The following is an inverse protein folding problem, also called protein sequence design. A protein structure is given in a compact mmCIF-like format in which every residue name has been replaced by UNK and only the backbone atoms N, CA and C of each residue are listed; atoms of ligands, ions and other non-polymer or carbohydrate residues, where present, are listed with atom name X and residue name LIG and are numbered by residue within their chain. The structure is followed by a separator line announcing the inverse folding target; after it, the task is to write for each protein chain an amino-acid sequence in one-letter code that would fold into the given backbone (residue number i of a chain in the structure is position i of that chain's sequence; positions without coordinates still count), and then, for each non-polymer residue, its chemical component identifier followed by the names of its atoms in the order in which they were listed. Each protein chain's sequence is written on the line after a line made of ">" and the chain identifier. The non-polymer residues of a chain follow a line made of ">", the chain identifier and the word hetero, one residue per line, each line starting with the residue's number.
data_IF_355518012567
#
_entry.id   IF_355518012567
#
_cell.length_a   1.000
_cell.length_b   1.000
_cell.length_c   1.000
_cell.angle_alpha   90.00
_cell.angle_beta   90.00
_cell.angle_gamma   90.00
#
_symmetry.space_group_name_H-M   'P 1'
#
loop_
_entity.id
_entity.type
_entity.pdbx_description
1 polymer ?
#
# COMPACT_ATOMS: atom_id res chain seq x y z
N UNK A 1 -7.63 -4.15 11.00
CA UNK A 1 -9.14 -4.47 10.04
C UNK A 1 -8.84 -3.48 8.97
N UNK A 2 -7.56 -3.61 7.97
CA UNK A 2 -7.82 -3.13 6.94
C UNK A 2 -8.66 -3.39 5.47
N UNK A 3 -10.40 -3.49 5.92
CA UNK A 3 -10.88 -3.54 4.61
C UNK A 3 -12.16 -2.44 4.87
N UNK A 4 -11.91 -1.18 4.96
CA UNK A 4 -13.01 -0.41 5.27
C UNK A 4 -12.43 0.90 3.92
N UNK A 5 -11.99 0.33 3.35
CA UNK A 5 -11.49 1.69 2.10
C UNK A 5 -11.58 1.42 0.44
N UNK A 6 -11.91 2.32 0.24
CA UNK A 6 -12.62 1.98 -1.43
C UNK A 6 -11.79 1.49 -2.27
N UNK A 7 -10.48 2.70 -1.57
CA UNK A 7 -9.10 3.19 -2.58
C UNK A 7 -7.76 2.24 -2.19
N UNK A 8 -7.43 1.10 -1.72
CA UNK A 8 -6.60 0.92 -1.37
C UNK A 8 -5.41 1.94 -1.25
N UNK A 9 -4.23 2.03 -0.67
CA UNK A 9 -3.18 3.08 -0.87
C UNK A 9 -1.77 2.38 0.51
N UNK A 10 -0.93 1.89 -0.39
CA UNK A 10 0.13 1.56 0.33
C UNK A 10 0.72 2.06 0.90
N UNK A 11 0.68 2.96 2.39
CA UNK A 11 1.52 4.09 3.09
C UNK A 11 2.51 3.48 3.79
N UNK A 12 3.75 3.59 3.31
CA UNK A 12 4.97 3.13 4.21
C UNK A 12 4.98 1.60 4.51
N UNK A 13 5.11 0.91 3.29
CA UNK A 13 5.25 -0.45 3.22
C UNK A 13 6.52 -1.22 3.35
N UNK A 14 6.33 -2.18 4.73
CA UNK A 14 6.69 -3.28 4.39
C UNK A 14 7.52 -4.03 3.37
N UNK A 15 8.60 -5.00 3.13
CA UNK A 15 9.07 -5.31 1.81
C UNK A 15 7.71 -6.48 1.43
N UNK A 16 7.24 -7.05 2.52
CA UNK A 16 6.02 -7.59 1.69
C UNK A 16 4.25 -7.16 1.11
N UNK A 17 4.21 -6.12 2.10
CA UNK A 17 2.89 -4.89 2.04
C UNK A 17 3.56 -4.42 0.24
N UNK A 18 4.90 -4.09 -0.02
CA UNK A 18 5.15 -3.37 -1.04
C UNK A 18 5.13 -4.51 -2.22
N UNK A 19 5.53 -5.95 -1.97
CA UNK A 19 4.88 -6.88 -3.47
C UNK A 19 3.57 -6.74 -3.53
N UNK A 20 3.06 -6.91 -2.79
CA UNK A 20 1.47 -6.65 -2.76
C UNK A 20 0.76 -5.65 -3.04
N UNK A 21 1.44 -4.45 -3.18
CA UNK A 21 0.95 -3.33 -3.65
C UNK A 21 1.38 -3.62 -5.04
N UNK A 22 3.14 -4.05 -5.34
CA UNK A 22 2.98 -3.86 -6.99
C UNK A 22 2.54 -4.58 -7.55
N UNK A 23 2.07 -5.97 -6.93
CA UNK A 23 0.90 -7.29 -7.84
C UNK A 23 -0.53 -6.65 -8.26
N UNK A 24 -0.86 -5.95 -7.13
CA UNK A 24 -2.26 -5.29 -7.05
C UNK A 24 -2.47 -4.03 -7.79
N UNK A 25 -1.07 -3.22 -8.31
CA UNK A 25 -1.35 -2.45 -8.78
C UNK A 25 -1.73 -0.94 -8.21
N UNK A 26 -1.58 -1.14 -7.04
CA UNK A 26 -2.12 0.03 -5.64
C UNK A 26 -0.29 0.96 -5.50
N UNK A 27 -1.10 2.58 -5.42
CA UNK A 27 0.14 3.41 -5.40
C UNK A 27 0.46 2.95 -3.90
N UNK A 28 1.79 3.45 -3.85
CA UNK A 28 3.09 3.26 -2.79
C UNK A 28 3.36 4.68 -2.90
N UNK A 29 3.38 5.36 -1.99
CA UNK A 29 3.21 6.60 -1.25
C UNK A 29 4.11 6.19 0.35
N UNK A 30 4.95 7.27 0.91
CA UNK A 30 5.74 7.21 1.75
C UNK A 30 5.60 8.44 2.39
N UNK A 31 5.67 8.64 3.67
CA UNK A 31 4.90 9.77 4.41
C UNK A 31 5.98 10.65 4.90
N UNK A 32 7.44 9.84 4.30
CA UNK A 32 8.43 10.73 4.68
C UNK A 32 9.27 11.92 3.86
N UNK A 33 8.28 12.55 3.25
CA UNK A 33 8.60 13.43 2.66
C UNK A 33 7.73 14.79 2.46
#
# INVERSE_FOLDING_TARGET
>A
LLQLVDNPVAVDPDAELRVEAETRGWPVISLRD
#
